data_IF_017682774728
#
_entry.id   IF_017682774728
#
_cell.length_a   1.000
_cell.length_b   1.000
_cell.length_c   1.000
_cell.angle_alpha   90.00
_cell.angle_beta   90.00
_cell.angle_gamma   90.00
#
_symmetry.space_group_name_H-M   'P 1'
#
loop_
_entity.id
_entity.type
_entity.pdbx_description
1 polymer ?
#
# COMPACT_ATOMS: atom_id res chain seq x y z
N UNK A 1 11.44 -16.51 2.96
CA UNK A 1 11.23 -15.25 3.52
C UNK A 1 12.33 -14.86 2.15
N UNK A 2 11.92 -13.97 1.96
CA UNK A 2 12.74 -13.14 0.61
C UNK A 2 13.18 -11.58 1.38
N UNK A 3 14.75 -11.26 0.95
CA UNK A 3 15.10 -9.67 1.40
C UNK A 3 15.51 -9.33 0.56
N UNK A 4 14.81 -7.93 -0.04
CA UNK A 4 15.06 -7.58 -0.54
C UNK A 4 15.40 -5.87 0.15
N UNK A 5 17.15 -5.57 -0.65
CA UNK A 5 17.88 -4.19 -0.06
C UNK A 5 17.54 -2.83 -1.19
N UNK A 6 16.63 -2.12 -1.10
CA UNK A 6 16.61 -0.96 -2.16
C UNK A 6 17.74 -0.02 -1.34
N UNK A 7 17.93 0.91 -2.62
CA UNK A 7 19.40 2.02 -2.32
C UNK A 7 18.99 3.21 -1.37
N UNK A 8 17.45 3.20 -1.40
CA UNK A 8 17.14 4.24 -0.42
C UNK A 8 15.43 4.19 -0.20
N UNK A 9 14.48 5.11 0.22
CA UNK A 9 13.39 4.98 1.49
C UNK A 9 12.45 5.52 -0.48
N UNK A 10 12.99 5.48 -1.79
CA UNK A 10 12.34 6.11 -2.71
C UNK A 10 11.82 4.79 -3.59
N UNK A 11 13.04 4.52 -4.08
CA UNK A 11 12.84 2.89 -4.34
C UNK A 11 12.57 1.71 -3.61
N UNK A 12 12.58 1.48 -2.04
CA UNK A 12 11.58 0.59 -1.46
C UNK A 12 10.41 1.05 -2.01
N UNK A 13 9.77 2.20 -1.55
CA UNK A 13 8.48 2.86 -2.09
C UNK A 13 7.87 2.49 -3.37
N UNK A 14 8.68 2.22 -4.44
CA UNK A 14 8.15 2.13 -5.77
C UNK A 14 8.27 0.37 -6.05
N UNK A 15 8.96 -0.03 -5.29
CA UNK A 15 8.88 -1.59 -5.22
C UNK A 15 7.68 -2.10 -4.55
N UNK A 16 7.55 -1.44 -3.51
CA UNK A 16 6.32 -1.71 -2.15
C UNK A 16 5.19 -1.08 -3.29
N UNK A 17 4.69 -0.54 -3.90
CA UNK A 17 3.78 0.02 -4.86
C UNK A 17 3.60 -1.01 -5.61
N UNK A 18 4.21 -1.29 -6.70
CA UNK A 18 4.27 -2.68 -7.96
C UNK A 18 4.31 -4.00 -7.11
N UNK A 19 4.87 -4.43 -5.93
CA UNK A 19 4.18 -5.69 -5.23
C UNK A 19 2.46 -5.26 -4.43
N UNK A 20 1.99 -3.78 -4.47
CA UNK A 20 0.84 -3.87 -3.68
C UNK A 20 -0.39 -4.29 -4.64
N UNK A 21 0.24 -3.06 -6.40
CA UNK A 21 -0.56 -2.99 -7.17
C UNK A 21 -1.21 -4.87 -7.74
N UNK A 22 0.53 -5.53 -8.23
CA UNK A 22 0.46 -6.92 -8.70
C UNK A 22 -0.30 -7.75 -7.90
N UNK A 23 -0.54 -7.58 -6.51
CA UNK A 23 -1.32 -8.12 -5.84
C UNK A 23 -3.25 -7.79 -5.79
N UNK A 24 -3.17 -7.03 -6.19
CA UNK A 24 -4.73 -6.25 -6.28
C UNK A 24 -5.16 -6.86 -7.43
N UNK A 25 -4.02 -7.05 -9.05
CA UNK A 25 -4.32 -7.11 -10.04
C UNK A 25 -4.72 -8.74 -10.33
N UNK A 26 -3.58 -9.59 -9.77
CA UNK A 26 -4.12 -11.05 -9.39
C UNK A 26 -5.30 -11.44 -8.41
N UNK A 27 -6.08 -10.41 -7.43
CA UNK A 27 -7.08 -10.88 -7.04
C UNK A 27 -7.59 -9.17 -6.66
N UNK A 28 -8.96 -9.16 -7.45
CA UNK A 28 -9.26 -7.78 -7.06
C UNK A 28 -10.26 -7.64 -5.78
N UNK A 29 -10.84 -8.96 -5.51
CA UNK A 29 -11.24 -8.78 -4.34
C UNK A 29 -10.45 -8.96 -3.15
N UNK A 30 -9.35 -8.47 -2.88
CA UNK A 30 -8.37 -9.40 -1.90
C UNK A 30 -9.05 -8.19 -0.65
N UNK A 31 -8.87 -9.53 0.13
CA UNK A 31 -8.88 -8.01 1.99
C UNK A 31 -7.27 -7.99 2.07
N UNK A 32 -6.95 -6.95 2.71
CA UNK A 32 -5.77 -6.49 3.36
C UNK A 32 -5.61 -5.69 4.22
N UNK A 33 -4.68 -5.96 5.42
CA UNK A 33 -4.18 -5.56 6.25
C UNK A 33 -3.17 -4.11 5.89
N UNK A 34 -3.46 -2.76 6.56
CA UNK A 34 -2.05 -1.69 5.91
C UNK A 34 -2.08 -0.82 7.00
N UNK A 35 -1.05 -0.63 7.12
CA UNK A 35 0.03 0.18 7.70
C UNK A 35 -0.56 1.57 8.00
N UNK A 36 -0.13 2.42 8.87
CA UNK A 36 -0.13 3.61 8.62
C UNK A 36 1.63 3.77 9.18
N UNK A 37 1.78 5.53 8.91
CA UNK A 37 2.82 5.92 9.16
C UNK A 37 3.95 6.48 7.68
N UNK A 38 5.01 7.25 8.75
CA UNK A 38 5.98 7.52 6.87
C UNK A 38 6.34 6.82 6.11
N UNK A 39 6.79 5.30 6.57
CA UNK A 39 7.17 4.59 5.29
C UNK A 39 6.26 4.02 4.38
N UNK A 40 5.32 3.48 4.82
CA UNK A 40 3.78 3.34 3.78
C UNK A 40 3.08 4.40 3.37
N UNK A 41 3.69 5.79 3.57
CA UNK A 41 2.71 6.76 3.24
C UNK A 41 3.33 7.01 1.56
N UNK A 42 5.07 6.98 1.79
CA UNK A 42 5.32 7.42 0.72
C UNK A 42 5.22 6.32 -0.98
N UNK A 43 5.14 5.13 -0.17
CA UNK A 43 4.36 3.85 -1.25
C UNK A 43 2.69 4.43 -1.61
N UNK A 44 2.06 4.98 -0.35
CA UNK A 44 0.52 5.15 -0.96
C UNK A 44 0.62 6.64 -2.40
N UNK A 45 1.61 7.41 -1.56
CA UNK A 45 1.59 9.11 -2.64
C UNK A 45 2.41 8.29 -4.09
N UNK A 46 3.51 7.18 -4.13
CA UNK A 46 3.29 6.42 -5.74
C UNK A 46 2.45 5.99 -5.89
N UNK A 47 1.46 5.38 -5.64
CA UNK A 47 0.39 4.25 -5.77
C UNK A 47 -0.53 5.30 -6.47
N UNK A 48 -1.05 6.39 -5.72
CA UNK A 48 -2.08 7.72 -6.03
C UNK A 48 -1.16 7.99 -7.46
N UNK A 49 0.22 8.49 -7.93
CA UNK A 49 0.47 9.26 -8.86
C UNK A 49 0.40 8.19 -10.11
N UNK A 50 0.97 6.85 -9.70
CA UNK A 50 0.56 5.19 -10.83
C UNK A 50 -0.84 5.47 -11.50
N UNK A 51 -1.83 5.52 -10.12
CA UNK A 51 -3.08 5.38 -11.56
C UNK A 51 -3.28 6.43 -12.10
N UNK A 52 -3.04 7.42 -12.29
CA UNK A 52 -3.27 8.72 -13.37
C UNK A 52 -2.75 7.79 -14.63
N UNK A 53 -1.56 7.01 -14.81
CA UNK A 53 -1.10 7.06 -15.50
C UNK A 53 -1.10 5.32 -16.10
N UNK A 54 -1.36 4.42 -15.09
CA UNK A 54 -1.54 2.64 -15.12
C UNK A 54 -2.55 2.40 -13.92
N UNK A 55 -3.87 2.46 -14.60
CA UNK A 55 -4.94 2.54 -12.93
C UNK A 55 -5.46 0.76 -12.98
N UNK A 56 -5.07 0.63 -11.23
CA UNK A 56 -5.18 -0.37 -10.89
C UNK A 56 -7.24 -0.26 -10.53
N UNK A 57 -7.82 -1.26 -10.85
CA UNK A 57 -9.25 -1.31 -9.93
C UNK A 57 -9.14 -1.55 -8.51
N UNK A 58 -9.69 -0.73 -7.72
CA UNK A 58 -9.82 -0.92 -6.11
C UNK A 58 -10.87 -1.09 -5.93
N UNK A 59 -11.60 -0.99 -6.73
CA UNK A 59 -13.56 -0.79 -6.13
C UNK A 59 -13.92 -2.03 -5.17
N UNK A 60 -13.34 -3.21 -5.41
CA UNK A 60 -13.71 -4.74 -4.94
C UNK A 60 -12.70 -5.33 -3.47
N UNK A 61 -11.81 -4.11 -3.27
CA UNK A 61 -10.95 -4.31 -2.22
C UNK A 61 -11.23 -4.18 -0.76
N UNK A 62 -11.21 -4.93 0.29
CA UNK A 62 -11.74 -4.29 1.22
C UNK A 62 -10.13 -4.07 2.20
N UNK A 63 -10.06 -2.93 3.05
CA UNK A 63 -8.84 -2.63 3.56
C UNK A 63 -9.06 -2.48 4.95
N UNK A 64 -8.55 -3.11 5.82
CA UNK A 64 -7.90 -2.85 7.55
C UNK A 64 -7.07 -2.36 7.85
N UNK A 65 -7.46 -1.15 9.06
CA UNK A 65 -6.10 -0.70 9.04
C UNK A 65 -5.03 -2.00 10.29
N UNK A 66 -3.80 -1.86 10.70
CA UNK A 66 -2.95 -2.83 11.19
C UNK A 66 -3.37 -2.17 12.77
N UNK A 67 -3.78 -1.19 12.91
CA UNK A 67 -3.78 -0.32 14.37
C UNK A 67 -4.59 1.45 14.23
N UNK A 68 -5.43 1.07 15.28
CA UNK A 68 -5.70 2.52 15.26
C UNK A 68 -5.58 3.25 17.11
N UNK A 69 -5.39 4.48 16.88
CA UNK A 69 -5.29 4.90 18.13
C UNK A 69 -6.53 5.18 19.21
N UNK A 70 -6.86 4.93 20.33
CA UNK A 70 -7.87 5.26 21.16
C UNK A 70 -8.13 5.98 21.87
N UNK A 71 -8.02 7.33 21.53
CA UNK A 71 -8.45 8.81 22.22
C UNK A 71 -9.24 8.53 23.43
N UNK A 72 -9.41 9.20 24.61
CA UNK A 72 -10.19 8.99 25.70
C UNK A 72 -11.74 9.56 24.49
N UNK A 73 -12.56 8.68 25.43
CA UNK A 73 -14.20 9.61 25.18
C UNK A 73 -14.33 11.06 25.48
N UNK A 74 -15.39 11.54 24.76
CA UNK A 74 -15.82 12.85 25.27
C UNK A 74 -16.12 13.10 26.61
#
# INVERSE_FOLDING_TARGET
>A
MQVIIARDADELAEIAADVFRDRVRARPDLAMAVPAGRTPRRMYARMAALQARDPVEYEHMRIFAVDELCPPAP
#
